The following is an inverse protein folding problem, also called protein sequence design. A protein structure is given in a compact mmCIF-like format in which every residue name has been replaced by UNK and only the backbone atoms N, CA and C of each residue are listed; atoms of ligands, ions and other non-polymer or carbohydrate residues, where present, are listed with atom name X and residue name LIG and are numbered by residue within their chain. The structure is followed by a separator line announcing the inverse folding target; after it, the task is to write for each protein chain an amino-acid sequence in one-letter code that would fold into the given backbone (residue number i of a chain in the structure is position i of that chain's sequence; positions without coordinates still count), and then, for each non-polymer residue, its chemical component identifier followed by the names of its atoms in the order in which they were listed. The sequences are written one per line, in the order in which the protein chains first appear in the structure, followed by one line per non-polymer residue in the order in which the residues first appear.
data_IF_050304495056
#
_entry.id   IF_050304495056
#
_cell.length_a   1.000
_cell.length_b   1.000
_cell.length_c   1.000
_cell.angle_alpha   90.00
_cell.angle_beta   90.00
_cell.angle_gamma   90.00
#
_symmetry.space_group_name_H-M   'P 1'
#
loop_
_entity.id
_entity.type
_entity.pdbx_description
1 polymer ?
#
# COMPACT_ATOMS: atom_id res chain seq x y z
N UNK A 1 8.01 0.53 -21.25
CA UNK A 1 8.03 1.74 -19.93
C UNK A 1 7.94 2.89 -20.50
N UNK A 2 6.81 3.77 -19.64
CA UNK A 2 6.19 5.09 -19.93
C UNK A 2 6.57 5.68 -18.61
N UNK A 3 8.09 6.39 -18.80
CA UNK A 3 8.61 7.24 -17.67
C UNK A 3 7.16 8.65 -17.76
N UNK A 4 7.08 9.35 -16.81
CA UNK A 4 6.44 10.43 -16.66
C UNK A 4 5.17 10.93 -17.00
N UNK A 5 4.17 10.05 -16.52
CA UNK A 5 2.86 10.35 -16.43
C UNK A 5 2.46 11.22 -15.22
N UNK A 6 1.90 12.33 -15.69
CA UNK A 6 1.43 13.43 -15.28
C UNK A 6 0.35 12.79 -13.90
N UNK A 7 0.66 12.96 -12.76
CA UNK A 7 -0.39 12.22 -11.94
C UNK A 7 -1.76 12.82 -11.83
N UNK A 8 -2.09 14.02 -12.75
CA UNK A 8 -3.44 14.53 -12.95
C UNK A 8 -3.85 13.55 -14.11
N UNK A 9 -3.19 12.70 -14.61
CA UNK A 9 -3.95 11.61 -15.62
C UNK A 9 -5.04 10.65 -15.50
N UNK A 10 -6.46 10.60 -15.65
CA UNK A 10 -6.95 9.94 -15.55
C UNK A 10 -6.52 7.95 -14.73
N UNK A 11 -5.41 8.10 -15.42
CA UNK A 11 -4.74 6.77 -15.13
C UNK A 11 -4.06 6.42 -14.19
N UNK A 12 -4.26 7.36 -13.31
CA UNK A 12 -3.21 7.64 -12.17
C UNK A 12 -4.18 6.91 -11.07
N UNK A 13 -5.49 7.27 -11.40
CA UNK A 13 -6.24 6.62 -10.19
C UNK A 13 -7.13 5.83 -10.60
N UNK A 14 -7.14 5.12 -11.71
CA UNK A 14 -7.45 3.69 -12.52
C UNK A 14 -6.79 2.34 -12.08
N UNK A 15 -7.09 1.24 -11.70
CA UNK A 15 -7.14 0.31 -11.57
C UNK A 15 -6.70 -0.45 -12.80
N UNK A 16 -5.75 -0.99 -13.07
CA UNK A 16 -5.40 -1.79 -14.77
C UNK A 16 -4.97 -3.12 -14.03
N UNK A 17 -6.19 -4.24 -14.08
CA UNK A 17 -5.76 -5.19 -14.47
C UNK A 17 -5.21 -5.96 -15.24
N UNK A 18 -3.72 -6.06 -14.98
CA UNK A 18 -3.24 -6.31 -16.62
C UNK A 18 -1.31 -6.09 -15.50
N UNK A 19 -0.02 -6.41 -16.95
CA UNK A 19 1.28 -6.63 -16.38
C UNK A 19 1.36 -5.37 -16.84
N UNK A 20 1.46 -4.03 -16.05
CA UNK A 20 1.06 -2.89 -16.15
C UNK A 20 1.90 -2.19 -14.96
N UNK A 21 2.83 -1.33 -14.76
CA UNK A 21 3.59 -0.66 -13.64
C UNK A 21 3.20 0.48 -13.88
N UNK A 22 3.26 1.62 -13.01
CA UNK A 22 3.24 2.80 -12.94
C UNK A 22 4.74 3.16 -12.28
N UNK A 23 5.38 3.94 -13.03
CA UNK A 23 6.52 4.20 -12.22
C UNK A 23 6.88 5.84 -12.38
N UNK A 24 6.60 6.48 -10.69
CA UNK A 24 7.40 7.61 -10.74
C UNK A 24 8.76 8.55 -10.26
N UNK A 25 9.03 9.18 -10.61
CA UNK A 25 10.17 9.68 -9.58
C UNK A 25 9.87 10.68 -9.27
N UNK A 26 10.35 10.82 -7.73
CA UNK A 26 10.67 12.04 -6.83
C UNK A 26 11.53 12.79 -6.13
N UNK A 27 11.46 14.24 -5.82
CA UNK A 27 12.48 14.91 -5.56
C UNK A 27 12.82 14.80 -3.53
N UNK A 28 11.66 14.26 -2.71
CA UNK A 28 11.97 14.15 -1.77
C UNK A 28 11.16 13.10 -0.89
N UNK A 29 11.22 12.38 0.21
CA UNK A 29 10.59 11.51 0.42
C UNK A 29 8.87 11.99 0.78
N UNK A 30 8.84 13.15 1.66
CA UNK A 30 7.58 13.59 1.79
C UNK A 30 6.18 13.77 0.24
N UNK A 31 6.96 13.90 -0.59
CA UNK A 31 6.11 13.74 -1.97
C UNK A 31 5.98 12.21 -2.36
N UNK A 32 6.99 11.61 -2.04
CA UNK A 32 6.94 10.18 -2.35
C UNK A 32 6.09 9.39 -1.22
N UNK A 33 5.77 10.35 0.01
CA UNK A 33 4.75 9.44 0.37
C UNK A 33 2.87 10.19 0.36
N UNK A 34 2.65 11.71 -0.28
CA UNK A 34 1.76 12.07 -0.81
C UNK A 34 1.59 10.89 -1.93
N UNK A 35 2.32 11.08 -2.72
CA UNK A 35 2.01 10.11 -4.10
C UNK A 35 1.56 9.22 -3.89
N UNK A 36 2.01 8.34 -3.02
CA UNK A 36 1.54 6.62 -2.75
C UNK A 36 0.07 7.21 -2.05
N UNK A 37 -0.29 7.55 -1.32
CA UNK A 37 -1.69 8.07 -0.53
C UNK A 37 -2.72 8.43 -1.10
N UNK A 38 -2.13 9.16 -2.47
CA UNK A 38 -2.98 9.56 -3.05
C UNK A 38 -4.13 8.80 -3.86
N UNK A 39 -3.74 7.33 -3.95
CA UNK A 39 -4.69 6.31 -4.82
C UNK A 39 -6.04 6.55 -3.63
N UNK A 40 -7.11 5.87 -4.72
CA UNK A 40 -7.95 5.12 -3.54
C UNK A 40 -8.69 4.55 -2.82
N UNK A 41 -7.54 3.67 -3.48
CA UNK A 41 -7.03 1.98 -2.80
C UNK A 41 -5.71 2.25 -1.90
N UNK A 42 -5.92 0.82 -0.86
CA UNK A 42 -4.85 1.32 -0.09
C UNK A 42 -5.03 -0.63 0.42
N UNK A 43 -4.72 -1.51 -0.41
CA UNK A 43 -4.43 -2.99 -0.04
C UNK A 43 -3.45 -2.91 0.93
N UNK A 44 -2.13 -2.76 0.32
CA UNK A 44 -0.28 -3.17 0.68
C UNK A 44 0.46 -2.17 0.13
N UNK A 45 1.43 -2.15 0.66
CA UNK A 45 2.77 -1.44 0.58
C UNK A 45 4.11 -2.04 0.62
N UNK A 46 5.41 -1.66 0.29
CA UNK A 46 6.07 -1.71 0.48
C UNK A 46 7.42 -0.55 0.22
N UNK A 47 8.32 -0.70 1.30
CA UNK A 47 9.33 0.90 1.49
C UNK A 47 10.71 -0.09 1.93
N UNK A 48 11.23 -0.18 0.99
CA UNK A 48 12.79 -0.19 0.30
C UNK A 48 13.52 0.77 1.09
N UNK A 49 14.50 0.90 1.51
CA UNK A 49 15.09 1.46 2.40
C UNK A 49 16.74 0.86 2.95
N UNK A 50 18.15 1.01 2.76
CA UNK A 50 19.14 0.80 4.00
C UNK A 50 18.80 1.31 4.91
N UNK A 51 18.35 2.51 5.65
CA UNK A 51 18.14 2.88 6.74
C UNK A 51 16.12 2.14 7.37
N UNK A 52 16.55 1.02 8.06
CA UNK A 52 15.44 0.28 8.82
C UNK A 52 14.50 1.00 9.19
N UNK A 53 15.32 2.37 10.38
CA UNK A 53 14.49 2.97 11.48
C UNK A 53 13.66 4.22 10.16
N UNK A 54 14.11 5.20 9.33
CA UNK A 54 13.51 5.85 8.23
C UNK A 54 12.34 4.39 7.70
N UNK A 55 12.66 3.39 6.98
CA UNK A 55 11.62 2.41 6.47
C UNK A 55 10.73 2.27 7.56
N UNK A 56 10.56 2.49 8.52
CA UNK A 56 9.58 2.20 9.68
C UNK A 56 9.05 3.70 9.72
N UNK A 57 9.46 4.32 10.06
CA UNK A 57 8.75 5.84 9.80
C UNK A 57 7.90 6.39 8.53
N UNK A 58 8.38 5.94 7.09
CA UNK A 58 7.75 5.90 6.24
C UNK A 58 6.15 5.21 6.23
N UNK A 59 6.75 3.89 6.41
CA UNK A 59 5.54 2.87 6.14
C UNK A 59 4.56 3.49 7.27
N UNK A 60 4.60 3.58 8.61
CA UNK A 60 4.05 4.36 9.43
C UNK A 60 2.62 5.46 8.66
N UNK A 61 3.20 5.85 7.89
CA UNK A 61 2.54 7.28 7.44
C UNK A 61 1.99 6.81 5.77
N UNK A 62 1.85 5.59 5.38
CA UNK A 62 1.77 5.02 4.36
C UNK A 62 -0.10 4.29 4.17
N UNK A 63 -0.76 5.15 3.78
CA UNK A 63 -1.93 4.81 4.09
C UNK A 63 -2.81 3.59 3.20
N UNK A 64 -2.68 2.44 4.18
CA UNK A 64 -2.62 1.43 3.74
C UNK A 64 -2.76 -0.07 4.26
N UNK A 65 -3.73 -1.04 4.09
CA UNK A 65 -4.26 -1.83 5.27
C UNK A 65 -2.95 -2.45 5.89
N UNK A 66 -1.87 -2.91 4.77
CA UNK A 66 -0.68 -3.60 4.95
C UNK A 66 0.95 -2.62 4.58
N UNK A 67 1.70 -2.75 5.38
CA UNK A 67 3.14 -2.30 4.75
C UNK A 67 4.32 -2.50 5.04
N UNK A 68 4.74 -3.29 4.50
CA UNK A 68 6.08 -4.11 4.33
C UNK A 68 7.53 -3.18 4.41
N UNK A 69 8.47 -3.18 5.15
CA UNK A 69 9.87 -2.86 5.25
C UNK A 69 11.09 -4.00 4.86
N UNK A 70 11.51 -3.20 3.23
CA UNK A 70 12.79 -4.36 2.72
C UNK A 70 11.97 -5.42 1.84
N UNK A 71 10.93 -5.94 2.15
CA UNK A 71 9.84 -7.17 1.86
C UNK A 71 8.78 -6.93 0.70
N UNK A 72 8.69 -7.68 -0.35
CA UNK A 72 7.40 -7.50 -1.22
C UNK A 72 6.22 -7.87 -0.27
N UNK A 73 4.68 -7.44 -0.49
CA UNK A 73 3.68 -7.59 0.27
C UNK A 73 3.56 -9.08 0.18
N UNK A 74 3.03 -9.77 1.11
CA UNK A 74 2.71 -11.13 1.39
C UNK A 74 1.77 -11.75 2.12
N UNK A 75 1.20 -12.79 1.89
CA UNK A 75 0.24 -13.12 3.37
C UNK A 75 1.12 -14.18 3.93
N UNK A 76 0.47 -14.53 5.34
CA UNK A 76 0.67 -15.71 5.91
C UNK A 76 0.25 -15.43 7.00
N UNK A 77 -0.42 -16.86 7.50
CA UNK A 77 -1.19 -17.37 8.61
C UNK A 77 -1.86 -16.49 9.65
N UNK A 78 -0.45 -15.76 9.93
CA UNK A 78 -0.27 -15.30 11.55
C UNK A 78 -0.38 -13.76 10.73
N UNK A 79 -0.46 -12.88 10.22
CA UNK A 79 -0.36 -11.73 9.77
C UNK A 79 -2.00 -11.43 9.15
N UNK A 80 -2.50 -9.87 9.61
CA UNK A 80 -3.84 -9.55 9.45
C UNK A 80 -3.75 -9.11 8.20
N UNK A 81 -4.88 -9.62 7.21
CA UNK A 81 -4.70 -9.34 5.69
C UNK A 81 -5.98 -8.58 5.70
N UNK A 82 -5.72 -7.43 4.87
CA UNK A 82 -7.00 -6.79 4.49
C UNK A 82 -6.28 -5.38 4.27
N UNK A 83 -7.68 -4.43 3.39
CA UNK A 83 -7.55 -3.30 2.79
C UNK A 83 -7.99 -1.67 3.81
N UNK A 84 -7.59 -0.81 3.10
CA UNK A 84 -8.66 0.34 3.74
C UNK A 84 -8.77 0.88 2.34
N UNK A 85 -9.80 2.28 2.85
CA UNK A 85 -10.51 3.19 1.37
C UNK A 85 -11.53 2.09 0.26
N UNK A 86 -10.67 2.50 -0.82
CA UNK A 86 -12.11 1.66 -1.62
C UNK A 86 -11.28 -0.57 -1.50
N UNK A 87 -9.98 -0.29 -0.93
CA UNK A 87 -9.65 -1.99 -1.25
C UNK A 87 -10.50 -2.39 0.15
N UNK A 88 -11.38 -2.35 0.43
CA UNK A 88 -12.10 -2.68 1.45
C UNK A 88 -12.09 -2.27 2.91
N UNK A 89 -12.83 -3.17 3.94
CA UNK A 89 -13.03 -3.63 5.30
C UNK A 89 -12.60 -4.49 5.52
N UNK A 90 -12.53 -4.92 7.46
CA UNK A 90 -12.18 -6.02 8.19
C UNK A 90 -11.04 -6.84 7.66
N UNK A 91 -10.94 -7.61 8.08
CA UNK A 91 -9.68 -8.46 7.94
C UNK A 91 -9.39 -9.96 8.04
N UNK A 92 -8.62 -10.69 7.30
CA UNK A 92 -8.81 -11.72 7.15
C UNK A 92 -7.44 -12.60 7.83
N UNK A 93 -7.01 -13.85 8.02
CA UNK A 93 -5.87 -14.19 8.98
C UNK A 93 -5.86 -13.68 10.07
N UNK A 94 -4.93 -14.18 10.89
CA UNK A 94 -4.71 -13.96 12.46
C UNK A 94 -5.79 -13.88 13.31
N UNK A 95 -5.19 -13.59 14.61
CA UNK A 95 -6.66 -13.78 15.32
C UNK A 95 -7.86 -12.57 14.98
N UNK A 96 -7.32 -11.57 14.59
CA UNK A 96 -8.30 -10.82 14.11
C UNK A 96 -9.35 -11.42 13.13
N UNK A 97 -9.17 -12.04 12.26
CA UNK A 97 -9.95 -13.00 11.20
C UNK A 97 -11.64 -13.68 11.83
N UNK A 98 -10.90 -13.89 13.41
CA UNK A 98 -11.76 -14.61 13.91
C UNK A 98 -13.25 -13.65 14.26
N UNK A 99 -13.10 -12.10 14.16
CA UNK A 99 -13.85 -10.99 14.57
C UNK A 99 -14.83 -10.95 13.40
N UNK A 100 -14.53 -11.25 12.34
CA UNK A 100 -15.35 -11.27 11.18
C UNK A 100 -16.66 -12.15 10.91
N UNK A 101 -16.67 -12.91 11.48
CA UNK A 101 -17.81 -14.56 11.39
C UNK A 101 -18.13 -14.45 13.02
N UNK A 102 -18.28 -13.36 14.21
CA UNK A 102 -19.35 -13.24 15.01
C UNK A 102 -19.42 -11.72 14.62
N UNK A 103 -21.08 -11.51 15.60
CA UNK A 103 -21.63 -10.49 15.55
C UNK A 103 -21.52 -10.27 16.60
N UNK A 104 -20.40 -8.73 17.09
CA UNK A 104 -20.48 -8.01 18.58
C UNK A 104 -21.31 -7.23 18.79
#
# INVERSE_FOLDING_TARGET
MSAGRNPHSGSYTQEVFGPVASFYVVDSEDEAITLANATPFGLGGSVFTADIERGRSVARRIESGMVFVNHSTFTAPELPFGGIKNSGYGRELSELGFGEFVNR
#
